data_IF_370193743310
#
_entry.id   IF_370193743310
#
_cell.length_a   1.000
_cell.length_b   1.000
_cell.length_c   1.000
_cell.angle_alpha   90.00
_cell.angle_beta   90.00
_cell.angle_gamma   90.00
#
_symmetry.space_group_name_H-M   'P 1'
#
loop_
_entity.id
_entity.type
_entity.pdbx_description
1 polymer ?
#
# COMPACT_ATOMS: atom_id res chain seq x y z
N UNK A 1 -29.29 -0.60 -11.80
CA UNK A 1 -29.70 0.95 -10.82
C UNK A 1 -27.93 1.69 -11.21
N UNK A 2 -28.27 2.93 -11.30
CA UNK A 2 -27.40 3.98 -12.09
C UNK A 2 -25.77 4.22 -11.17
N UNK A 3 -24.87 4.70 -11.09
CA UNK A 3 -23.87 4.65 -10.49
C UNK A 3 -23.13 6.26 -10.69
N UNK A 4 -22.96 7.31 -9.89
CA UNK A 4 -22.20 8.59 -10.77
C UNK A 4 -20.69 7.84 -10.43
N UNK A 5 -20.29 7.13 -10.11
CA UNK A 5 -18.70 6.52 -10.28
C UNK A 5 -18.59 4.66 -10.31
N UNK A 6 -18.24 4.34 -10.98
CA UNK A 6 -17.69 2.70 -11.01
C UNK A 6 -16.18 2.98 -11.40
N UNK A 7 -15.73 2.42 -9.97
CA UNK A 7 -14.10 1.87 -9.98
C UNK A 7 -13.72 0.26 -10.09
N UNK A 8 -12.99 0.05 -10.92
CA UNK A 8 -12.60 -0.75 -11.41
C UNK A 8 -10.96 -1.75 -11.03
N UNK A 9 -11.08 -2.18 -10.14
CA UNK A 9 -10.39 -3.02 -9.14
C UNK A 9 -10.31 -1.99 -7.77
N UNK A 10 -10.70 -2.85 -6.79
CA UNK A 10 -10.17 -2.50 -4.92
C UNK A 10 -8.90 -2.96 -4.65
N UNK A 11 -7.67 -2.35 -5.47
CA UNK A 11 -6.26 -2.56 -5.15
C UNK A 11 -6.41 -1.01 -4.51
N UNK A 12 -4.43 -1.08 -4.23
CA UNK A 12 -3.90 0.41 -3.51
C UNK A 12 -4.62 1.55 -4.21
N UNK A 13 -4.64 1.75 -5.22
CA UNK A 13 -5.48 3.05 -5.88
C UNK A 13 -7.40 3.03 -5.71
N UNK A 14 -7.66 1.71 -6.16
CA UNK A 14 -9.44 1.83 -6.26
C UNK A 14 -10.01 1.75 -4.69
N UNK A 15 -9.21 0.85 -3.55
CA UNK A 15 -9.72 1.20 -2.73
C UNK A 15 -10.24 2.46 -1.93
N UNK A 16 -8.80 3.78 -2.08
CA UNK A 16 -8.58 5.10 -1.75
C UNK A 16 -9.75 5.39 -2.22
N UNK A 17 -9.84 5.74 -3.88
CA UNK A 17 -10.67 6.62 -4.25
C UNK A 17 -11.85 6.41 -4.14
N UNK A 18 -12.48 4.84 -3.90
CA UNK A 18 -13.88 4.40 -3.85
C UNK A 18 -14.18 4.63 -2.25
N UNK A 19 -13.54 4.55 -1.26
CA UNK A 19 -13.37 5.28 -0.09
C UNK A 19 -13.55 7.33 0.05
N UNK A 20 -12.82 7.44 -0.48
CA UNK A 20 -12.83 9.25 -0.90
C UNK A 20 -13.78 9.72 -1.78
N UNK A 21 -14.06 9.33 -2.06
CA UNK A 21 -15.42 9.63 -3.45
C UNK A 21 -16.97 9.46 -2.61
N UNK A 22 -17.08 8.37 -2.00
CA UNK A 22 -17.97 7.87 -1.04
C UNK A 22 -18.14 9.03 0.39
N UNK A 23 -17.10 9.76 0.79
CA UNK A 23 -17.10 10.43 1.44
C UNK A 23 -18.97 12.03 1.10
N UNK A 24 -18.40 12.17 0.26
CA UNK A 24 -19.71 13.03 -0.76
C UNK A 24 -21.15 12.02 -0.66
N UNK A 25 -21.89 11.98 0.32
CA UNK A 25 -23.26 11.35 0.72
C UNK A 25 -24.20 11.08 -0.76
N UNK A 26 -24.17 12.71 -1.41
CA UNK A 26 -24.87 12.89 -2.89
C UNK A 26 -24.15 11.58 -3.83
N UNK A 27 -23.06 11.06 -3.62
CA UNK A 27 -22.84 10.10 -4.75
C UNK A 27 -22.80 9.15 -4.57
N UNK A 28 -23.41 8.05 -5.59
CA UNK A 28 -22.97 6.93 -5.44
C UNK A 28 -22.11 6.01 -6.44
N UNK A 29 -21.39 5.23 -5.41
CA UNK A 29 -20.30 4.36 -6.19
C UNK A 29 -19.94 3.26 -5.90
N UNK A 30 -19.61 2.58 -7.28
CA UNK A 30 -19.45 0.81 -7.31
C UNK A 30 -17.98 0.84 -7.35
N UNK A 31 -17.60 -0.06 -6.47
CA UNK A 31 -16.26 -0.61 -6.69
C UNK A 31 -16.46 -2.19 -6.93
N UNK A 32 -15.81 -2.58 -8.03
CA UNK A 32 -15.97 -3.85 -8.63
C UNK A 32 -14.21 -4.67 -8.19
N UNK A 33 -13.96 -6.11 -7.80
CA UNK A 33 -12.72 -6.49 -7.65
C UNK A 33 -12.73 -7.89 -8.29
N UNK A 34 -12.24 -8.24 -9.28
CA UNK A 34 -11.64 -9.91 -9.89
C UNK A 34 -11.92 -10.78 -8.73
N UNK A 35 -10.94 -10.28 -7.62
CA UNK A 35 -11.20 -11.51 -6.60
C UNK A 35 -12.15 -11.47 -5.42
N UNK A 36 -11.55 -12.50 -4.02
CA UNK A 36 -12.67 -12.59 -3.62
C UNK A 36 -12.40 -11.62 -2.14
N UNK A 37 -13.79 -10.96 -1.32
CA UNK A 37 -13.41 -10.33 -0.52
C UNK A 37 -13.53 -10.72 0.90
N UNK A 38 -12.72 -10.37 1.77
CA UNK A 38 -12.57 -10.73 3.00
C UNK A 38 -13.21 -9.27 4.13
N UNK A 39 -13.87 -9.13 4.46
CA UNK A 39 -14.58 -7.87 5.49
C UNK A 39 -14.02 -8.13 6.94
N UNK A 40 -13.89 -9.58 7.23
CA UNK A 40 -13.31 -9.98 8.53
C UNK A 40 -12.02 -10.24 8.64
N UNK A 41 -11.00 -9.51 9.75
CA UNK A 41 -9.71 -9.80 9.67
C UNK A 41 -9.65 -11.14 9.87
N UNK A 42 -10.54 -11.80 11.15
CA UNK A 42 -10.21 -13.09 11.24
C UNK A 42 -10.83 -14.29 10.03
N UNK A 43 -11.40 -13.85 9.29
CA UNK A 43 -11.48 -14.61 7.94
C UNK A 43 -10.09 -14.74 6.79
N UNK A 44 -9.42 -13.48 6.90
CA UNK A 44 -8.56 -13.37 6.19
C UNK A 44 -7.27 -14.81 6.03
N UNK A 45 -7.09 -15.05 4.72
CA UNK A 45 -6.27 -16.51 4.72
C UNK A 45 -4.73 -16.00 5.10
N UNK A 46 -4.16 -17.17 5.41
CA UNK A 46 -2.49 -16.54 5.81
C UNK A 46 -1.60 -15.82 5.02
N UNK A 47 -1.82 -16.64 3.90
CA UNK A 47 -1.28 -15.87 2.82
C UNK A 47 -1.67 -14.06 2.12
N UNK A 48 -2.52 -13.86 2.82
CA UNK A 48 -3.17 -12.72 2.74
C UNK A 48 -2.81 -12.21 3.80
N UNK A 49 -2.90 -12.47 5.08
CA UNK A 49 -2.67 -12.08 6.30
C UNK A 49 -1.61 -11.82 6.98
N UNK A 50 -0.37 -12.56 6.65
CA UNK A 50 1.40 -13.27 7.33
C UNK A 50 1.73 -12.76 6.13
N UNK A 51 2.53 -11.70 6.01
CA UNK A 51 3.83 -11.76 4.91
C UNK A 51 4.86 -12.67 4.83
N UNK A 52 5.28 -13.01 6.26
CA UNK A 52 6.59 -13.57 6.48
C UNK A 52 6.41 -14.81 6.16
N UNK A 53 5.02 -15.63 6.86
CA UNK A 53 4.89 -16.74 7.07
C UNK A 53 4.73 -17.54 5.60
N UNK A 54 4.37 -16.44 4.78
CA UNK A 54 3.61 -17.40 3.71
C UNK A 54 4.13 -16.79 1.87
N UNK A 55 4.91 -16.16 2.13
CA UNK A 55 5.89 -15.06 0.59
C UNK A 55 5.74 -16.62 -0.15
N UNK A 56 6.04 -17.87 0.03
CA UNK A 56 6.18 -18.60 -0.90
C UNK A 56 4.26 -18.98 -1.68
N UNK A 57 3.74 -18.70 -0.67
CA UNK A 57 2.66 -19.90 -1.20
C UNK A 57 1.84 -18.76 -2.14
N UNK A 58 2.05 -17.11 -1.85
CA UNK A 58 1.62 -16.37 -2.90
C UNK A 58 2.15 -16.34 -4.00
N UNK A 59 2.98 -16.88 -4.51
CA UNK A 59 3.00 -17.12 -6.08
C UNK A 59 2.46 -18.24 -6.58
N UNK A 60 1.31 -19.09 -6.00
CA UNK A 60 0.52 -20.09 -7.09
C UNK A 60 -1.40 -19.41 -5.84
N UNK A 61 -0.93 -18.74 -5.03
CA UNK A 61 -2.42 -19.18 -4.12
C UNK A 61 -3.29 -17.51 -5.62
N UNK A 62 -4.66 -18.70 -5.78
CA UNK A 62 -5.69 -17.55 -6.19
C UNK A 62 -5.82 -16.48 -5.77
N UNK A 63 -5.43 -15.57 -5.44
CA UNK A 63 -5.10 -14.16 -4.55
C UNK A 63 -4.42 -13.54 -5.38
N UNK A 64 -2.91 -14.49 -6.40
CA UNK A 64 -2.37 -13.61 -7.72
C UNK A 64 -2.36 -13.76 -8.53
N UNK A 65 -2.88 -13.09 -9.77
CA UNK A 65 -2.62 -12.97 -11.12
C UNK A 65 -2.19 -13.86 -11.68
N UNK A 66 -0.76 -14.53 -10.98
CA UNK A 66 0.14 -15.34 -11.90
C UNK A 66 0.81 -14.53 -13.07
N UNK A 67 0.75 -13.35 -13.92
CA UNK A 67 1.03 -12.90 -14.71
C UNK A 67 2.57 -13.30 -14.67
N UNK A 68 2.92 -13.12 -16.05
CA UNK A 68 4.51 -13.77 -16.46
C UNK A 68 4.94 -12.46 -17.82
N UNK A 69 6.21 -11.76 -17.38
CA UNK A 69 6.62 -11.11 -18.16
C UNK A 69 7.64 -11.56 -18.91
N UNK A 70 8.20 -10.97 -20.30
CA UNK A 70 9.43 -11.20 -21.10
C UNK A 70 10.71 -10.38 -20.29
N UNK A 71 10.94 -10.97 -19.52
CA UNK A 71 12.33 -10.03 -18.25
C UNK A 71 13.79 -9.83 -19.03
N UNK A 72 13.97 -10.71 -19.72
CA UNK A 72 15.11 -10.21 -20.86
C UNK A 72 14.88 -11.08 -22.13
N UNK A 73 15.84 -11.60 -23.07
CA UNK A 73 15.84 -11.74 -24.81
C UNK A 73 15.47 -13.50 -23.81
N UNK A 74 16.44 -13.82 -22.84
CA UNK A 74 16.51 -15.33 -22.65
C UNK A 74 15.51 -15.88 -21.62
N UNK A 75 14.89 -15.22 -20.53
CA UNK A 75 14.02 -15.29 -19.57
C UNK A 75 12.83 -14.78 -19.26
N UNK A 76 11.90 -15.22 -18.69
CA UNK A 76 10.48 -14.73 -18.43
C UNK A 76 10.28 -14.79 -17.12
N UNK A 77 10.24 -13.37 -16.20
CA UNK A 77 9.88 -13.44 -14.97
C UNK A 77 8.39 -13.41 -14.60
N UNK A 78 8.11 -13.86 -13.17
CA UNK A 78 6.84 -13.81 -12.18
C UNK A 78 6.40 -12.48 -12.04
N UNK A 79 5.50 -11.94 -12.37
CA UNK A 79 5.10 -10.63 -11.58
C UNK A 79 3.48 -10.95 -11.14
N UNK A 80 4.24 -10.77 -9.57
CA UNK A 80 2.40 -11.19 -8.62
C UNK A 80 2.16 -9.77 -8.52
N UNK A 81 0.45 -9.92 -8.96
CA UNK A 81 -0.47 -9.11 -8.45
C UNK A 81 -1.68 -9.82 -8.45
N UNK A 82 -2.03 -8.85 -7.09
CA UNK A 82 -2.96 -9.18 -6.36
C UNK A 82 -4.38 -9.16 -6.47
N UNK A 83 -4.89 -10.54 -6.96
CA UNK A 83 -6.38 -10.65 -7.17
C UNK A 83 -7.14 -11.21 -6.19
N UNK A 84 -7.55 -9.77 -4.96
CA UNK A 84 -8.44 -9.74 -3.84
C UNK A 84 -8.81 -8.74 -3.44
N UNK A 85 -9.57 -8.09 -2.41
CA UNK A 85 -9.83 -6.48 -2.02
C UNK A 85 -8.26 -6.32 -1.20
N UNK A 86 -7.88 -5.14 -1.39
CA UNK A 86 -6.72 -4.43 -1.09
C UNK A 86 -5.68 -4.81 -2.36
N UNK A 87 -5.84 -5.45 -3.35
CA UNK A 87 -5.11 -5.90 -4.27
C UNK A 87 -3.71 -6.10 -3.63
N UNK A 88 -2.30 -5.70 -4.77
CA UNK A 88 -1.11 -5.94 -4.55
C UNK A 88 -0.79 -5.11 -3.34
N UNK A 89 -1.59 -4.29 -2.37
CA UNK A 89 -1.33 -4.26 -0.91
C UNK A 89 -1.70 -5.02 0.07
N UNK A 90 -2.06 -6.45 -0.64
CA UNK A 90 -2.53 -7.48 0.62
C UNK A 90 -1.79 -8.74 -0.14
N UNK A 91 -0.83 -8.73 -1.10
CA UNK A 91 0.36 -9.19 -1.11
C UNK A 91 1.64 -9.03 -0.90
N UNK A 92 1.84 -7.69 -1.06
CA UNK A 92 3.25 -7.18 -0.99
C UNK A 92 4.49 -7.66 0.00
N UNK A 93 5.28 -6.93 0.18
CA UNK A 93 6.38 -7.48 1.12
C UNK A 93 6.04 -6.64 2.48
N UNK A 94 5.27 -5.45 2.47
CA UNK A 94 5.16 -4.71 3.52
C UNK A 94 5.77 -3.49 3.60
N UNK A 95 6.97 -3.37 3.37
CA UNK A 95 7.52 -1.90 3.66
C UNK A 95 6.96 -0.80 2.47
N UNK A 96 6.96 0.23 3.54
CA UNK A 96 6.23 1.52 3.64
C UNK A 96 6.93 2.27 3.38
N UNK A 97 7.82 2.26 2.04
CA UNK A 97 9.00 3.57 1.45
C UNK A 97 8.17 4.40 1.13
N UNK A 98 8.52 5.78 1.70
CA UNK A 98 7.85 7.21 0.09
C UNK A 98 9.24 7.63 -0.67
N UNK A 99 8.49 7.84 -1.81
CA UNK A 99 9.34 8.50 -2.68
C UNK A 99 10.02 9.95 -2.10
N UNK A 100 11.14 9.69 -2.63
CA UNK A 100 12.39 11.13 -2.18
C UNK A 100 12.01 12.48 -3.07
N UNK A 101 12.44 13.85 -2.21
CA UNK A 101 11.86 14.54 -3.20
C UNK A 101 12.61 15.13 -4.50
N UNK A 102 13.34 13.91 -4.77
CA UNK A 102 14.10 14.19 -5.68
C UNK A 102 13.25 13.42 -7.20
N UNK A 103 12.18 12.42 -6.96
CA UNK A 103 11.57 11.65 -7.61
C UNK A 103 10.16 12.89 -7.93
N UNK A 104 10.17 13.54 -7.35
CA UNK A 104 8.85 14.78 -7.77
C UNK A 104 9.37 16.19 -7.78
N UNK A 105 10.31 16.39 -7.83
CA UNK A 105 11.14 17.33 -8.43
C UNK A 105 10.96 16.78 -9.88
N UNK A 106 11.11 15.40 -10.79
CA UNK A 106 11.88 15.04 -11.81
C UNK A 106 10.37 15.16 -12.35
N UNK A 107 9.61 14.65 -11.75
CA UNK A 107 7.97 14.76 -12.21
C UNK A 107 7.13 15.80 -12.64
N UNK A 108 7.98 17.07 -11.60
CA UNK A 108 7.39 18.49 -12.20
C UNK A 108 7.92 19.00 -13.24
N UNK A 109 9.29 18.20 -13.73
CA UNK A 109 9.97 19.17 -14.67
C UNK A 109 9.29 18.41 -15.84
N UNK A 110 8.93 17.07 -15.80
CA UNK A 110 8.35 16.76 -16.68
C UNK A 110 7.07 17.23 -17.16
N UNK A 111 6.27 18.22 -16.42
CA UNK A 111 5.46 18.81 -16.70
C UNK A 111 3.94 18.55 -15.68
N UNK A 112 4.50 17.81 -14.49
CA UNK A 112 3.09 17.51 -13.63
C UNK A 112 3.41 17.93 -12.74
N UNK A 113 3.39 19.45 -12.78
CA UNK A 113 3.89 21.02 -11.76
C UNK A 113 2.95 20.84 -10.53
N UNK A 114 1.46 20.24 -10.30
CA UNK A 114 1.04 19.96 -9.25
C UNK A 114 1.62 18.73 -8.32
N UNK A 115 2.53 17.88 -9.15
CA UNK A 115 3.54 16.62 -8.35
C UNK A 115 4.44 17.23 -7.68
N UNK A 116 4.80 18.14 -7.40
CA UNK A 116 6.21 18.46 -6.54
C UNK A 116 5.80 18.03 -5.01
N UNK A 117 6.94 17.67 -4.37
CA UNK A 117 7.11 17.64 -3.16
C UNK A 117 6.45 17.65 -2.15
N UNK A 118 6.54 19.31 -2.04
CA UNK A 118 5.41 20.01 -1.29
C UNK A 118 3.97 19.99 -1.35
N UNK A 119 3.60 19.71 -2.56
CA UNK A 119 2.13 19.31 -2.92
C UNK A 119 1.73 18.09 -2.30
N UNK A 120 2.65 16.89 -2.35
CA UNK A 120 2.40 15.72 -2.06
C UNK A 120 2.65 15.28 -0.34
N UNK A 121 3.41 15.96 -0.02
CA UNK A 121 3.81 15.64 1.11
C UNK A 121 2.40 15.42 2.22
N UNK A 122 0.85 16.32 2.65
CA UNK A 122 0.31 16.53 2.73
C UNK A 122 -0.80 15.59 2.49
N UNK A 123 -1.08 14.34 1.07
CA UNK A 123 -1.37 13.42 0.92
C UNK A 123 -0.56 12.06 1.50
N UNK A 124 0.58 12.32 1.80
CA UNK A 124 1.33 11.15 2.73
C UNK A 124 0.96 11.09 3.94
N UNK A 125 0.90 12.39 4.79
CA UNK A 125 0.67 12.70 5.70
C UNK A 125 -0.82 11.89 6.33
N UNK A 126 -2.09 12.38 5.22
CA UNK A 126 -3.23 12.24 5.72
C UNK A 126 -3.35 10.20 4.97
N UNK A 127 -2.75 9.71 4.97
CA UNK A 127 -2.54 8.59 4.29
C UNK A 127 -1.77 7.30 5.45
N UNK A 128 -1.32 8.04 6.34
CA UNK A 128 -0.66 7.37 7.47
C UNK A 128 -0.98 7.63 8.68
N UNK A 129 -0.68 6.81 9.24
CA UNK A 129 -0.21 6.67 11.33
C UNK A 129 0.87 5.80 11.28
N UNK A 130 1.67 6.81 11.62
CA UNK A 130 3.17 6.19 11.93
C UNK A 130 3.17 6.28 13.68
N UNK A 131 3.25 4.93 13.69
CA UNK A 131 3.20 4.79 15.45
C UNK A 131 4.49 4.54 16.10
N UNK A 132 5.47 4.89 15.60
CA UNK A 132 6.78 5.11 15.57
C UNK A 132 7.39 6.49 16.20
N UNK A 133 6.45 7.60 15.05
CA UNK A 133 6.63 8.73 15.72
C UNK A 133 5.29 9.11 16.44
N UNK A 134 4.40 8.66 16.50
CA UNK A 134 3.30 9.10 16.65
C UNK A 134 3.13 10.32 17.72
N UNK A 135 3.58 10.37 18.99
CA UNK A 135 4.08 11.52 19.95
C UNK A 135 4.46 12.55 19.53
N UNK A 136 5.68 12.78 18.27
CA UNK A 136 6.44 13.65 18.04
C UNK A 136 6.37 13.73 15.89
N UNK A 137 5.20 13.48 15.32
CA UNK A 137 5.43 12.95 14.03
C UNK A 137 5.96 14.23 12.94
N UNK A 138 6.21 15.27 13.95
CA UNK A 138 7.09 16.30 12.91
C UNK A 138 6.36 16.75 12.05
N UNK A 139 6.83 17.34 10.82
CA UNK A 139 6.26 17.97 9.87
C UNK A 139 6.14 16.79 8.91
N UNK A 140 6.98 15.75 8.64
CA UNK A 140 6.78 14.29 7.63
C UNK A 140 5.75 13.04 8.11
N UNK A 141 5.62 12.89 8.88
CA UNK A 141 4.06 11.69 9.46
C UNK A 141 2.76 12.58 9.49
N UNK A 142 2.28 10.93 9.36
CA UNK A 142 1.01 11.33 9.63
C UNK A 142 0.62 10.34 10.81
N UNK A 143 -0.35 11.31 11.26
CA UNK A 143 -0.71 10.73 13.14
C UNK A 143 -2.14 9.77 13.32
N UNK A 144 -3.44 9.89 12.03
CA UNK A 144 -4.36 9.76 11.73
C UNK A 144 -5.05 9.37 10.78
N UNK A 145 -4.09 8.62 9.81
CA UNK A 145 -4.48 8.05 8.64
C UNK A 145 -4.95 6.81 8.52
N UNK A 146 -5.07 6.07 7.30
CA UNK A 146 -5.81 4.96 7.60
C UNK A 146 -4.97 3.56 7.51
N UNK A 147 -3.76 4.07 7.07
CA UNK A 147 -2.74 2.87 6.81
C UNK A 147 -1.81 3.25 7.96
N UNK A 148 -1.74 2.08 8.54
CA UNK A 148 -0.69 1.90 9.96
C UNK A 148 0.85 1.72 9.69
N UNK A 149 1.73 2.06 9.83
CA UNK A 149 3.44 2.13 9.65
C UNK A 149 3.70 2.09 11.01
N UNK A 150 4.92 1.28 11.08
CA UNK A 150 5.75 0.94 12.51
C UNK A 150 7.62 0.61 12.06
N UNK A 151 8.34 0.63 12.64
CA UNK A 151 9.63 0.29 12.94
C UNK A 151 9.66 -0.53 14.17
N UNK A 152 10.26 -1.54 13.92
CA UNK A 152 10.83 -2.45 14.75
C UNK A 152 11.79 -1.72 15.75
N UNK A 153 11.83 -1.77 17.19
CA UNK A 153 12.79 -1.64 18.11
C UNK A 153 13.86 -1.94 17.77
N UNK A 154 15.22 -1.66 18.63
CA UNK A 154 16.63 -2.43 18.34
C UNK A 154 16.80 -3.37 18.93
N UNK A 155 15.77 -3.91 20.10
CA UNK A 155 15.72 -5.18 21.25
C UNK A 155 15.02 -6.60 20.31
N UNK A 156 14.19 -5.70 19.41
CA UNK A 156 13.06 -6.71 18.22
C UNK A 156 13.81 -7.04 17.46
N UNK A 157 15.48 -6.71 16.84
CA UNK A 157 15.76 -6.93 15.66
C UNK A 157 16.53 -8.55 15.74
N UNK A 158 16.38 -9.29 15.04
CA UNK A 158 17.02 -10.63 14.64
C UNK A 158 18.80 -9.97 14.88
N UNK A 159 19.56 -11.28 15.52
CA UNK A 159 20.73 -10.82 15.51
C UNK A 159 21.75 -10.39 14.29
N UNK A 160 21.62 -11.26 13.26
CA UNK A 160 21.92 -11.14 11.34
C UNK A 160 21.43 -9.56 11.11
N UNK A 161 20.49 -8.70 11.79
CA UNK A 161 19.75 -7.63 11.20
C UNK A 161 20.95 -6.87 11.96
N UNK A 162 21.09 -6.91 13.38
CA UNK A 162 21.90 -5.82 14.52
C UNK A 162 23.28 -6.29 13.62
N UNK A 163 24.12 -7.44 13.40
CA UNK A 163 25.33 -7.79 13.08
C UNK A 163 25.15 -6.66 11.75
N UNK A 164 24.86 -6.82 10.97
CA UNK A 164 24.62 -5.78 9.80
C UNK A 164 24.42 -4.12 9.66
N UNK A 165 24.09 -3.86 10.71
CA UNK A 165 23.69 -2.87 11.21
C UNK A 165 24.82 -2.14 11.86
N UNK A 166 25.40 -2.75 12.53
CA UNK A 166 26.96 -2.63 13.42
C UNK A 166 28.22 -2.36 12.01
N UNK A 167 27.71 -3.57 11.39
CA UNK A 167 28.76 -3.82 10.35
C UNK A 167 29.33 -2.03 9.37
N UNK A 168 27.64 -1.96 8.83
CA UNK A 168 27.63 -0.73 8.68
C UNK A 168 28.19 0.64 9.26
N UNK A 169 27.95 0.55 10.02
CA UNK A 169 28.41 1.66 10.87
C UNK A 169 29.78 2.02 11.37
N UNK A 170 30.25 0.70 11.38
CA UNK A 170 31.83 0.54 11.36
C UNK A 170 32.27 0.70 10.19
N UNK A 171 31.42 0.74 9.47
CA UNK A 171 32.38 0.98 7.58
C UNK A 171 31.70 2.06 7.21
N UNK A 172 31.45 3.36 8.71
CA UNK A 172 31.40 4.56 8.24
C UNK A 172 30.34 5.39 7.48
N UNK A 173 29.04 4.23 7.63
CA UNK A 173 27.69 4.56 6.75
C UNK A 173 26.68 5.27 8.01
N UNK A 174 26.01 6.37 8.03
CA UNK A 174 25.28 6.82 8.97
C UNK A 174 24.13 6.08 9.56
N UNK A 175 23.62 6.03 10.90
CA UNK A 175 22.76 5.57 11.11
C UNK A 175 21.15 6.22 10.80
N UNK A 176 20.41 5.39 10.09
CA UNK A 176 19.19 6.40 9.78
C UNK A 176 18.09 5.67 10.44
N UNK A 177 17.32 6.33 11.58
CA UNK A 177 16.40 6.33 12.11
C UNK A 177 15.15 6.36 11.06
N UNK A 178 14.96 7.34 10.28
CA UNK A 178 13.67 7.33 9.70
C UNK A 178 14.06 7.52 8.02
N UNK A 179 13.78 6.19 7.17
CA UNK A 179 14.04 6.12 5.64
C UNK A 179 13.47 6.95 5.17
N UNK A 180 12.00 7.42 5.71
CA UNK A 180 10.66 8.48 5.21
C UNK A 180 10.86 10.10 5.53
N UNK A 181 12.38 10.46 6.27
CA UNK A 181 12.48 11.40 6.24
C UNK A 181 13.33 12.00 5.29
N UNK A 182 13.18 13.29 4.51
CA UNK A 182 13.42 13.93 3.04
C UNK A 182 15.23 14.14 3.63
N UNK A 183 16.05 13.84 2.36
CA UNK A 183 17.51 14.10 3.15
C UNK A 183 18.28 13.15 4.37
N UNK A 184 17.78 12.18 4.32
CA UNK A 184 18.10 11.22 4.91
C UNK A 184 18.80 9.87 4.17
N UNK A 185 19.83 9.51 4.55
CA UNK A 185 20.62 8.42 3.75
C UNK A 185 21.72 7.33 5.60
N UNK A 186 21.54 6.18 4.86
CA UNK A 186 22.22 5.64 6.14
C UNK A 186 21.30 4.11 5.97
N UNK A 187 22.20 3.30 6.96
CA UNK A 187 21.36 1.87 7.57
C UNK A 187 20.43 2.33 8.45
N UNK A 188 19.40 1.40 8.84
CA UNK A 188 18.59 1.55 10.12
C UNK A 188 17.28 1.11 10.19
N UNK A 189 16.21 1.00 10.68
CA UNK A 189 15.00 0.08 10.72
C UNK A 189 14.09 0.66 9.63
N UNK A 190 13.89 -0.70 8.52
CA UNK A 190 12.93 -0.41 7.73
C UNK A 190 11.26 -0.21 8.07
N UNK A 191 10.46 1.22 7.26
CA UNK A 191 8.91 1.22 7.80
C UNK A 191 8.41 0.44 7.16
N UNK A 192 7.41 -0.21 7.73
CA UNK A 192 6.31 -1.46 7.25
C UNK A 192 5.43 -1.24 7.82
N UNK A 193 4.19 -2.07 7.03
CA UNK A 193 2.71 -1.54 7.03
C UNK A 193 2.23 -2.99 7.92
N UNK A 194 2.56 -3.58 8.99
CA UNK A 194 2.34 -4.99 9.38
C UNK A 194 2.57 -4.62 11.35
N UNK A 195 1.44 -3.64 11.76
CA UNK A 195 1.31 -3.79 13.21
C UNK A 195 0.51 -5.26 13.25
N UNK A 196 1.03 -5.50 14.54
CA UNK A 196 1.14 -6.95 14.79
C UNK A 196 1.34 -8.22 14.11
N UNK A 197 2.53 -7.74 12.84
CA UNK A 197 2.71 -8.83 12.16
C UNK A 197 1.99 -9.01 11.22
N UNK A 198 0.00 -8.02 10.79
CA UNK A 198 -0.43 -8.10 9.90
C UNK A 198 -0.32 -7.64 8.95
N UNK A 199 -0.64 -7.58 7.80
CA UNK A 199 -0.18 -7.14 6.61
C UNK A 199 -1.62 -6.02 6.71
N UNK A 200 -1.22 -4.76 6.77
CA UNK A 200 -2.18 -3.66 6.67
C UNK A 200 -2.55 -3.40 5.33
N UNK A 201 -3.22 -3.97 4.76
CA UNK A 201 -3.47 -3.56 3.39
C UNK A 201 -4.78 -2.50 3.02
N UNK A 202 -5.11 -1.56 1.60
CA UNK A 202 -5.96 -0.82 1.54
C UNK A 202 -7.62 -1.19 1.85
N UNK A 203 -7.38 -3.00 2.16
CA UNK A 203 -9.06 -3.52 2.25
C UNK A 203 -9.05 -3.21 3.88
N UNK A 204 -7.76 -2.70 4.72
CA UNK A 204 -8.33 -3.00 6.39
C UNK A 204 -8.07 -1.90 6.54
N UNK A 205 -7.44 -0.81 5.89
CA UNK A 205 -7.24 0.30 6.18
C UNK A 205 -8.87 1.10 5.69
N UNK A 206 -8.71 1.57 4.53
CA UNK A 206 -9.52 2.57 3.85
C UNK A 206 -11.26 1.46 3.27
N UNK A 207 -10.76 0.34 3.37
CA UNK A 207 -12.48 0.07 2.82
C UNK A 207 -13.03 -0.59 4.15
N UNK A 208 -12.38 -0.80 4.71
CA UNK A 208 -12.42 -1.01 6.71
C UNK A 208 -13.81 0.39 7.18
N UNK A 209 -12.98 1.18 6.67
CA UNK A 209 -13.71 2.74 6.84
C UNK A 209 -15.65 3.07 6.31
N UNK A 210 -15.47 2.79 5.16
CA UNK A 210 -16.18 2.56 4.10
C UNK A 210 -17.03 1.95 3.43
N UNK A 211 -16.82 0.49 4.02
CA UNK A 211 -17.59 -0.25 3.84
C UNK A 211 -19.41 -0.27 4.33
N UNK A 212 -19.47 0.24 5.47
CA UNK A 212 -20.92 0.97 5.93
C UNK A 212 -21.58 1.92 5.70
N UNK A 213 -21.11 2.34 4.30
CA UNK A 213 -21.68 3.81 3.81
C UNK A 213 -22.79 3.10 2.63
N UNK A 214 -23.76 3.97 2.82
CA UNK A 214 -25.11 3.48 2.39
C UNK A 214 -24.76 3.63 0.37
N UNK A 215 -24.42 4.57 0.44
CA UNK A 215 -23.29 5.25 -1.30
C UNK A 215 -22.63 4.43 -1.91
N UNK A 216 -21.56 3.50 -0.76
CA UNK A 216 -20.73 2.72 -1.64
C UNK A 216 -21.30 1.26 -1.49
N UNK A 217 -21.24 0.71 -3.11
CA UNK A 217 -21.44 -0.59 -3.05
C UNK A 217 -20.10 -1.37 -3.58
N UNK A 218 -19.70 -2.46 -2.76
CA UNK A 218 -18.53 -3.28 -3.29
C UNK A 218 -18.85 -4.45 -3.82
N UNK A 219 -18.68 -5.05 -5.08
CA UNK A 219 -18.67 -6.36 -5.57
C UNK A 219 -17.40 -7.04 -5.48
N UNK A 220 -17.22 -7.69 -5.10
CA UNK A 220 -15.74 -8.70 -5.19
C UNK A 220 -16.23 -10.11 -6.40
N UNK A 221 -15.60 -10.98 -7.02
CA UNK A 221 -15.25 -11.62 -8.02
C UNK A 221 -16.16 -11.71 -9.35
N UNK A 222 -15.71 -10.49 -9.37
CA UNK A 222 -16.43 -9.50 -10.71
C UNK A 222 -15.23 -9.05 -12.11
N UNK A 223 -14.78 -9.85 -12.94
CA UNK A 223 -13.96 -9.68 -13.60
C UNK A 223 -14.65 -8.84 -15.01
N UNK A 224 -14.45 -7.27 -14.70
CA UNK A 224 -14.52 -6.67 -15.89
C UNK A 224 -13.71 -6.66 -17.36
N UNK A 225 -14.29 -6.98 -18.07
CA UNK A 225 -14.14 -7.22 -19.58
C UNK A 225 -13.73 -5.78 -20.39
N UNK A 226 -14.69 -4.79 -20.44
CA UNK A 226 -14.22 -3.78 -21.18
C UNK A 226 -15.36 -2.86 -20.69
N UNK A 227 -15.05 -1.44 -20.81
CA UNK A 227 -15.72 -0.22 -21.23
C UNK A 227 -16.70 0.08 -21.69
N UNK A 228 -17.98 0.43 -21.95
CA UNK A 228 -18.80 0.42 -22.71
C UNK A 228 -19.05 2.04 -23.11
N UNK A 229 -19.36 2.42 -24.46
CA UNK A 229 -19.62 4.17 -24.78
C UNK A 229 -20.88 3.94 -25.69
N UNK A 230 -22.29 4.75 -24.94
CA UNK A 230 -23.21 4.93 -25.23
C UNK A 230 -22.62 5.96 -26.54
N UNK A 231 -23.24 5.11 -27.99
CA UNK A 231 -23.18 6.40 -29.38
C UNK A 231 -24.34 7.48 -28.33
N UNK A 232 -23.10 8.57 -28.77
CA UNK A 232 -24.55 10.18 -28.81
C UNK A 232 -23.30 10.21 -30.06
#
# INVERSE_FOLDING_TARGET
MKYDAIVVGAGSAGAIIATRLSEDPTKSILLLEAGPDYPDIDELPDEVKYGYKTTNEIWTSDHNWQFRARGTEEADIDIPRGKVTGGSSAINGQIFLRAIPDDFTLWAEWGNDEWDYQSILPFYNKLETDTTFQENPGDFHGSNGPIICHRFSEDEWLPGSKAFVEACIDAGHPFCADANEPGTAGVGPTPLNNPEGIRWSTSLGYLAMSRSRLNMTLRSNVSVKRVLFDKH
#
